data_IF_155980817068
#
_entry.id   IF_155980817068
#
_cell.length_a   1.000
_cell.length_b   1.000
_cell.length_c   1.000
_cell.angle_alpha   90.00
_cell.angle_beta   90.00
_cell.angle_gamma   90.00
#
_symmetry.space_group_name_H-M   'P 1'
#
loop_
_entity.id
_entity.type
_entity.pdbx_description
1 polymer ?
#
# COMPACT_ATOMS: atom_id res chain seq x y z
N UNK A 1 24.80 -16.74 5.65
CA UNK A 1 24.27 -18.30 5.49
C UNK A 1 23.57 -18.20 4.77
N UNK A 2 23.49 -19.24 4.31
CA UNK A 2 23.55 -19.80 3.22
C UNK A 2 21.49 -20.02 3.31
N UNK A 3 21.00 -19.59 2.41
CA UNK A 3 19.32 -19.44 1.81
C UNK A 3 19.15 -20.54 0.80
N UNK A 4 18.57 -21.67 1.25
CA UNK A 4 18.45 -22.75 0.10
C UNK A 4 17.24 -22.11 -0.84
N UNK A 5 17.23 -21.33 -2.13
CA UNK A 5 15.84 -20.62 -2.64
C UNK A 5 15.17 -21.98 -2.94
N UNK A 6 14.27 -22.57 -1.86
CA UNK A 6 13.08 -23.69 -2.28
C UNK A 6 12.65 -22.98 -3.55
N UNK A 7 13.15 -23.68 -4.94
CA UNK A 7 11.67 -23.79 -5.98
C UNK A 7 10.83 -24.05 -5.72
N UNK A 8 9.85 -23.53 -4.89
CA UNK A 8 8.28 -23.72 -4.55
C UNK A 8 7.69 -24.38 -6.20
N UNK A 9 7.55 -25.13 -6.15
CA UNK A 9 7.39 -25.65 -7.39
C UNK A 9 6.30 -25.22 -8.29
N UNK A 10 6.77 -24.62 -9.89
CA UNK A 10 5.67 -23.68 -10.73
C UNK A 10 3.88 -24.86 -10.51
N UNK A 11 3.87 -26.48 -10.92
CA UNK A 11 3.09 -26.81 -10.45
C UNK A 11 1.97 -26.36 -9.24
N UNK A 12 2.48 -25.88 -8.21
CA UNK A 12 2.04 -25.76 -6.88
C UNK A 12 0.86 -24.44 -7.10
N UNK A 13 1.54 -23.63 -7.76
CA UNK A 13 0.97 -22.24 -8.09
C UNK A 13 -0.15 -22.69 -9.17
N UNK A 14 0.43 -23.24 -10.31
CA UNK A 14 -0.64 -23.52 -11.35
C UNK A 14 -1.83 -24.07 -11.02
N UNK A 15 -2.07 -24.92 -10.25
CA UNK A 15 -3.10 -26.01 -9.62
C UNK A 15 -4.01 -25.34 -8.66
N UNK A 16 -3.92 -24.59 -8.07
CA UNK A 16 -4.82 -23.82 -7.09
C UNK A 16 -4.69 -22.67 -7.01
N UNK A 17 -4.60 -21.78 -8.37
CA UNK A 17 -4.99 -20.53 -8.85
C UNK A 17 -6.50 -19.91 -8.95
N UNK A 18 -6.81 -18.71 -8.49
CA UNK A 18 -6.00 -17.74 -7.80
C UNK A 18 -5.43 -17.66 -6.38
N UNK A 19 -5.32 -18.63 -5.34
CA UNK A 19 -5.27 -19.19 -4.46
C UNK A 19 -4.02 -18.70 -3.89
N UNK A 20 -2.54 -18.22 -4.49
CA UNK A 20 -1.80 -18.75 -3.76
C UNK A 20 -1.18 -17.47 -4.58
N UNK A 21 -2.38 -16.10 -5.77
CA UNK A 21 -1.29 -15.23 -6.40
C UNK A 21 -0.73 -14.56 -5.87
N UNK A 22 -1.02 -13.90 -4.45
CA UNK A 22 -0.47 -13.14 -3.44
C UNK A 22 0.91 -13.57 -3.33
N UNK A 23 1.45 -14.83 -2.47
CA UNK A 23 2.53 -15.82 -2.47
C UNK A 23 3.72 -15.38 -3.15
N UNK A 24 3.53 -15.02 -4.92
CA UNK A 24 4.39 -14.76 -5.19
C UNK A 24 5.21 -13.90 -5.04
N UNK A 25 5.99 -13.85 -4.57
CA UNK A 25 6.99 -12.50 -4.17
C UNK A 25 7.10 -11.17 -5.75
N UNK A 26 7.96 -12.55 -6.33
CA UNK A 26 8.75 -12.71 -7.76
C UNK A 26 7.34 -12.04 -8.36
N UNK A 27 7.46 -10.18 -8.88
CA UNK A 27 6.43 -9.93 -9.48
C UNK A 27 6.31 -10.30 -10.69
N UNK A 28 7.61 -10.69 -11.79
CA UNK A 28 8.00 -11.14 -12.86
C UNK A 28 7.49 -12.43 -13.07
N UNK A 29 7.75 -13.20 -12.10
CA UNK A 29 7.17 -14.73 -12.02
C UNK A 29 5.60 -14.53 -11.74
N UNK A 30 4.97 -14.16 -11.12
CA UNK A 30 3.34 -13.44 -11.31
C UNK A 30 2.90 -13.07 -12.08
N UNK A 31 3.23 -12.07 -12.82
CA UNK A 31 2.84 -11.88 -13.92
C UNK A 31 2.35 -13.38 -15.30
N UNK A 32 3.91 -13.53 -15.12
CA UNK A 32 4.17 -14.88 -15.70
C UNK A 32 2.99 -16.06 -15.69
N UNK A 33 2.76 -16.57 -14.63
CA UNK A 33 1.85 -17.74 -13.83
C UNK A 33 0.53 -16.99 -14.25
N UNK A 34 0.12 -15.47 -14.18
CA UNK A 34 -0.92 -14.69 -14.66
C UNK A 34 -1.76 -15.04 -15.61
N UNK A 35 -0.56 -14.58 -16.69
CA UNK A 35 -0.77 -14.82 -17.69
C UNK A 35 -1.26 -16.29 -18.84
N UNK A 36 -0.28 -17.15 -18.38
CA UNK A 36 -0.96 -18.92 -18.49
C UNK A 36 -2.28 -18.67 -18.39
N UNK A 37 -2.64 -18.22 -17.30
CA UNK A 37 -3.87 -18.53 -16.43
C UNK A 37 -5.12 -17.28 -17.29
N UNK A 38 -5.04 -16.56 -17.75
CA UNK A 38 -5.75 -15.34 -18.39
C UNK A 38 -7.22 -16.25 -19.21
N UNK A 39 -7.16 -17.34 -19.70
CA UNK A 39 -8.46 -17.74 -20.85
C UNK A 39 -9.18 -18.77 -19.36
N UNK A 40 -8.77 -19.04 -18.19
CA UNK A 40 -9.67 -20.10 -17.08
C UNK A 40 -10.47 -18.85 -16.17
N UNK A 41 -10.26 -17.65 -16.14
CA UNK A 41 -10.91 -16.58 -15.33
C UNK A 41 -11.24 -15.25 -15.92
N UNK A 42 -12.19 -14.87 -16.42
CA UNK A 42 -12.79 -13.32 -16.68
C UNK A 42 -12.07 -12.49 -15.54
N UNK A 43 -11.51 -12.65 -14.36
CA UNK A 43 -10.89 -11.48 -13.17
C UNK A 43 -9.40 -11.57 -13.76
N UNK A 44 -8.79 -12.77 -14.19
CA UNK A 44 -7.36 -12.43 -14.94
C UNK A 44 -7.20 -11.41 -15.19
N UNK A 45 -7.76 -10.97 -16.19
CA UNK A 45 -7.43 -9.70 -16.99
C UNK A 45 -7.62 -8.90 -16.15
N UNK A 46 -8.48 -8.54 -15.00
CA UNK A 46 -8.11 -7.65 -14.21
C UNK A 46 -7.40 -7.62 -12.94
N UNK A 47 -6.47 -8.71 -12.73
CA UNK A 47 -5.49 -8.50 -12.04
C UNK A 47 -4.58 -8.31 -12.56
N UNK A 48 -4.32 -8.58 -14.30
CA UNK A 48 -3.03 -8.77 -14.93
C UNK A 48 -3.12 -7.08 -14.94
N UNK A 49 -4.59 -5.71 -15.24
CA UNK A 49 -4.57 -4.71 -15.22
C UNK A 49 -4.22 -4.15 -13.92
N UNK A 50 -4.70 -4.33 -12.63
CA UNK A 50 -3.89 -4.01 -11.71
C UNK A 50 -2.54 -4.51 -11.18
N UNK A 51 -1.76 -5.20 -11.65
CA UNK A 51 -0.53 -5.47 -11.30
C UNK A 51 -0.03 -4.68 -12.54
N UNK A 52 0.21 -4.88 -13.71
CA UNK A 52 0.68 -3.75 -14.35
C UNK A 52 0.55 -1.99 -14.00
N UNK A 53 -0.21 -1.60 -13.20
CA UNK A 53 -0.89 -0.33 -12.94
C UNK A 53 0.57 -0.28 -11.45
N UNK A 54 0.61 -1.50 -10.52
CA UNK A 54 1.15 -1.33 -9.58
C UNK A 54 3.01 -1.35 -10.12
N UNK A 55 2.68 -2.19 -11.01
CA UNK A 55 4.43 -2.81 -11.23
C UNK A 55 4.05 -2.27 -13.00
N UNK A 56 4.40 -1.20 -13.12
CA UNK A 56 4.79 -0.90 -14.73
C UNK A 56 5.92 -1.69 -15.01
N UNK A 57 5.95 -2.10 -16.73
CA UNK A 57 6.96 -2.70 -17.22
C UNK A 57 7.75 -1.79 -17.66
N UNK A 58 9.63 -2.78 -17.46
CA UNK A 58 10.53 -1.89 -17.78
C UNK A 58 11.11 -2.54 -18.93
N UNK A 59 11.93 -1.99 -19.30
CA UNK A 59 13.04 -2.09 -20.31
C UNK A 59 13.63 -3.02 -19.65
N UNK A 60 14.40 -3.92 -20.49
CA UNK A 60 15.03 -5.75 -20.18
C UNK A 60 16.39 -5.21 -19.00
N UNK A 61 16.19 -5.96 -17.69
CA UNK A 61 17.35 -5.63 -16.74
C UNK A 61 16.83 -4.63 -14.91
N UNK A 62 16.06 -4.08 -15.79
CA UNK A 62 15.62 -3.31 -14.43
C UNK A 62 14.39 -3.98 -13.88
N UNK A 63 14.85 -4.10 -12.77
CA UNK A 63 13.41 -4.10 -11.12
C UNK A 63 12.64 -3.24 -10.80
N UNK A 64 11.41 -3.63 -11.55
CA UNK A 64 10.06 -3.30 -11.19
C UNK A 64 10.17 -1.84 -10.81
N UNK A 65 9.93 -1.23 -10.09
CA UNK A 65 9.16 0.11 -9.54
C UNK A 65 8.00 -0.45 -9.15
N UNK A 66 7.71 -0.44 -8.08
CA UNK A 66 6.07 -0.44 -7.14
C UNK A 66 5.90 1.23 -7.01
N UNK A 67 4.89 1.28 -8.18
CA UNK A 67 3.88 2.71 -7.86
C UNK A 67 3.17 2.92 -6.74
N UNK A 68 2.71 1.67 -6.42
CA UNK A 68 2.19 2.31 -4.75
C UNK A 68 2.93 2.92 -3.83
N UNK A 69 3.68 1.62 -3.76
CA UNK A 69 4.73 2.23 -2.32
C UNK A 69 5.41 3.51 -2.86
N UNK A 70 5.76 4.10 -4.08
CA UNK A 70 6.08 5.50 -4.71
C UNK A 70 5.17 6.42 -4.10
N UNK A 71 3.81 6.35 -4.92
CA UNK A 71 2.55 6.90 -4.70
C UNK A 71 2.64 7.60 -3.13
N UNK A 72 2.46 6.39 -2.14
CA UNK A 72 2.56 6.58 -0.76
C UNK A 72 3.19 7.22 -0.10
N UNK A 73 4.93 7.11 -0.33
CA UNK A 73 5.67 7.60 0.14
C UNK A 73 6.21 9.58 -0.07
N UNK A 74 5.37 9.62 -1.67
CA UNK A 74 5.38 10.85 -2.03
C UNK A 74 4.01 11.91 -1.43
N UNK A 75 3.06 11.05 -0.86
CA UNK A 75 1.89 11.72 0.15
C UNK A 75 2.72 11.91 1.39
N UNK A 76 3.13 10.95 1.80
CA UNK A 76 3.84 10.98 3.15
C UNK A 76 4.88 12.49 3.18
N UNK A 77 5.64 12.49 1.99
CA UNK A 77 6.77 13.47 2.02
C UNK A 77 5.98 15.07 1.56
N UNK A 78 4.76 14.85 0.96
CA UNK A 78 3.90 16.01 0.30
C UNK A 78 3.42 16.80 2.02
N UNK A 79 2.64 15.71 2.95
CA UNK A 79 2.27 15.98 4.60
C UNK A 79 3.27 16.76 5.30
N UNK A 80 4.64 16.31 5.20
CA UNK A 80 5.42 16.85 5.95
C UNK A 80 5.67 17.82 5.67
N UNK A 81 6.00 18.37 4.45
CA UNK A 81 6.08 19.07 3.66
C UNK A 81 5.99 20.90 3.91
N UNK A 82 4.53 20.42 4.58
CA UNK A 82 3.52 21.29 4.35
C UNK A 82 3.09 22.17 2.91
N UNK A 83 1.63 22.38 3.07
CA UNK A 83 1.11 22.98 2.09
C UNK A 83 0.18 24.47 2.55
N UNK A 84 1.04 25.36 1.43
CA UNK A 84 0.41 26.94 1.89
C UNK A 84 0.39 27.13 0.66
N UNK A 85 -0.24 28.88 0.71
CA UNK A 85 -1.38 29.39 -0.23
C UNK A 85 -0.07 29.24 -1.73
N UNK A 86 0.97 29.38 -1.61
CA UNK A 86 1.99 30.07 -2.81
C UNK A 86 2.34 28.23 -3.50
N UNK A 87 2.60 27.19 -2.92
CA UNK A 87 2.53 25.85 -3.45
C UNK A 87 1.39 24.97 -3.66
N UNK A 88 -0.02 25.40 -3.31
CA UNK A 88 -1.22 24.39 -3.37
C UNK A 88 -1.35 24.09 -4.84
N UNK A 89 -1.78 25.05 -5.59
CA UNK A 89 -1.99 24.21 -6.80
C UNK A 89 -0.84 23.53 -7.48
N UNK A 90 -0.01 23.59 -7.43
CA UNK A 90 1.48 22.57 -7.20
C UNK A 90 1.23 21.28 -6.81
N UNK A 91 1.15 21.33 -5.93
CA UNK A 91 0.89 19.98 -4.77
C UNK A 91 -0.55 19.47 -4.89
N UNK A 92 -1.59 20.56 -5.75
CA UNK A 92 -2.87 19.40 -5.66
C UNK A 92 -2.81 18.82 -6.66
N UNK A 93 -1.72 19.04 -8.42
CA UNK A 93 -1.38 18.29 -9.21
C UNK A 93 -0.67 17.09 -8.80
N UNK A 94 0.62 16.85 -7.64
CA UNK A 94 1.29 16.17 -6.94
C UNK A 94 -0.09 15.06 -6.58
N UNK A 95 -0.68 15.48 -5.99
CA UNK A 95 -1.57 14.58 -5.33
C UNK A 95 -2.14 14.17 -5.51
N UNK A 96 -2.97 14.73 -7.01
CA UNK A 96 -3.97 14.06 -8.24
C UNK A 96 -3.27 12.53 -8.62
N UNK A 97 -1.74 13.42 -8.90
CA UNK A 97 -1.00 11.95 -9.61
C UNK A 97 -0.75 10.87 -8.90
N UNK A 98 -0.63 11.19 -7.53
CA UNK A 98 0.09 10.33 -6.70
C UNK A 98 -1.85 9.44 -6.05
N UNK A 99 -2.80 9.96 -6.11
CA UNK A 99 -3.75 9.02 -6.20
C UNK A 99 -4.05 7.93 -7.11
N UNK A 100 -3.97 8.94 -8.56
CA UNK A 100 -3.91 7.58 -9.63
C UNK A 100 -3.00 6.80 -10.00
N UNK A 101 -1.73 7.33 -9.23
CA UNK A 101 -0.92 5.90 -9.24
C UNK A 101 -1.56 5.00 -8.31
N UNK A 102 -2.40 5.34 -6.92
CA UNK A 102 -2.87 4.53 -5.96
C UNK A 102 -3.91 3.64 -6.84
N UNK A 103 -4.31 3.92 -8.00
CA UNK A 103 -5.74 3.52 -8.59
C UNK A 103 -7.01 4.44 -8.32
N UNK A 104 -6.98 5.19 -7.49
CA UNK A 104 -8.22 5.94 -6.67
C UNK A 104 -9.20 6.57 -8.01
N UNK A 105 -8.70 7.45 -8.44
CA UNK A 105 -9.16 8.96 -9.23
C UNK A 105 -9.47 8.18 -10.74
N UNK A 106 -8.98 7.54 -11.27
CA UNK A 106 -8.75 7.27 -12.93
C UNK A 106 -8.98 5.24 -13.14
N UNK A 107 -9.40 4.78 -12.06
CA UNK A 107 -9.19 3.26 -12.54
C UNK A 107 -10.77 2.58 -11.40
N UNK A 108 -11.44 1.89 -12.00
CA UNK A 108 -12.48 1.11 -11.49
C UNK A 108 -12.17 0.41 -9.97
N UNK A 109 -12.98 0.72 -9.18
CA UNK A 109 -12.93 0.09 -7.81
C UNK A 109 -13.88 -1.04 -7.48
N UNK A 110 -13.13 -1.91 -7.73
CA UNK A 110 -13.82 -3.51 -7.35
C UNK A 110 -13.66 -4.01 -6.71
N UNK A 111 -13.33 -5.57 -6.23
CA UNK A 111 -12.71 -6.10 -5.00
C UNK A 111 -11.30 -6.59 -5.30
N UNK A 112 -11.38 -6.89 -6.61
CA UNK A 112 -10.26 -7.51 -7.11
C UNK A 112 -8.73 -6.10 -6.45
N UNK A 113 -9.02 -4.99 -6.88
CA UNK A 113 -8.73 -4.06 -6.67
C UNK A 113 -8.07 -3.52 -5.07
N UNK A 114 -9.66 -3.94 -4.52
CA UNK A 114 -9.14 -3.60 -2.64
C UNK A 114 -8.73 -4.36 -2.05
N UNK A 115 -8.60 -6.31 -2.42
CA UNK A 115 -7.66 -7.13 -2.21
C UNK A 115 -6.21 -6.96 -2.40
N UNK A 116 -6.07 -6.12 -3.74
CA UNK A 116 -4.89 -5.59 -4.38
C UNK A 116 -4.13 -4.23 -3.03
N UNK A 117 -5.15 -3.59 -2.68
CA UNK A 117 -5.23 -2.56 -1.42
C UNK A 117 -4.98 -3.03 -0.38
N UNK A 118 -5.31 -4.20 0.08
CA UNK A 118 -5.10 -5.25 1.55
C UNK A 118 -3.88 -5.87 1.43
N UNK A 119 -3.29 -6.32 0.24
CA UNK A 119 -1.82 -7.06 0.50
C UNK A 119 -0.75 -5.82 0.10
N UNK A 120 -0.76 -4.96 -0.23
CA UNK A 120 -0.43 -3.41 -0.01
C UNK A 120 -0.26 -3.11 1.39
N UNK A 121 -1.32 -2.74 2.01
CA UNK A 121 -1.50 -2.40 3.82
C UNK A 121 -1.11 -3.73 4.60
N UNK A 122 -0.53 -4.71 4.10
CA UNK A 122 -0.19 -5.61 4.82
C UNK A 122 1.37 -5.39 4.63
N UNK A 123 1.78 -5.36 3.10
CA UNK A 123 3.11 -5.16 3.05
C UNK A 123 3.64 -3.98 3.77
N UNK A 124 2.57 -2.53 3.63
CA UNK A 124 3.40 -1.41 4.42
C UNK A 124 3.57 -1.39 5.85
N UNK A 125 2.43 -2.05 6.94
CA UNK A 125 2.28 -2.24 7.96
C UNK A 125 3.51 -3.17 8.47
N UNK A 126 3.80 -4.44 7.93
CA UNK A 126 4.95 -5.44 7.90
C UNK A 126 6.20 -4.58 8.10
N UNK A 127 6.26 -3.85 6.55
CA UNK A 127 7.74 -2.78 6.95
C UNK A 127 7.81 -2.34 7.77
N UNK A 128 6.59 -1.57 8.10
CA UNK A 128 7.01 -0.45 9.20
C UNK A 128 6.75 -1.27 11.16
N UNK A 129 6.87 -2.23 10.87
CA UNK A 129 6.55 -3.50 12.09
C UNK A 129 7.98 -3.87 12.32
N UNK A 130 7.97 -4.13 11.61
CA UNK A 130 10.01 -4.79 11.37
C UNK A 130 11.14 -3.51 10.89
N UNK A 131 11.05 -2.91 10.85
CA UNK A 131 12.05 -1.47 10.29
C UNK A 131 12.35 -0.64 11.64
N UNK A 132 13.50 -1.41 11.74
CA UNK A 132 14.26 -0.84 12.79
C UNK A 132 14.71 0.78 13.10
N UNK A 133 14.58 1.39 12.16
CA UNK A 133 14.56 2.66 12.03
C UNK A 133 13.68 3.19 11.99
N UNK A 134 12.28 2.93 11.67
CA UNK A 134 10.82 3.62 11.83
C UNK A 134 10.32 3.77 12.96
N UNK A 135 11.16 2.96 14.28
CA UNK A 135 11.04 2.75 16.09
C UNK A 135 11.82 3.89 16.67
N UNK A 136 12.99 4.55 15.54
CA UNK A 136 13.49 5.81 16.42
C UNK A 136 12.72 7.28 16.27
N UNK A 137 12.96 7.65 17.71
CA UNK A 137 12.54 9.45 17.87
C UNK A 137 13.55 9.67 18.93
N UNK A 138 13.88 10.78 18.36
CA UNK A 138 15.25 11.49 19.04
C UNK A 138 16.45 10.62 19.61
N UNK A 139 17.71 11.34 18.73
CA UNK A 139 18.79 10.56 18.92
C UNK A 139 18.84 9.33 18.47
N UNK A 140 18.21 8.56 18.07
CA UNK A 140 18.17 7.08 18.00
C UNK A 140 18.58 5.76 19.17
N UNK A 141 18.07 6.07 20.40
CA UNK A 141 18.50 5.82 21.48
C UNK A 141 17.27 5.43 22.42
N UNK A 142 16.11 5.24 22.22
CA UNK A 142 14.68 5.39 22.35
C UNK A 142 13.86 4.29 21.36
N UNK A 143 13.66 3.13 21.56
CA UNK A 143 12.76 2.74 20.84
C UNK A 143 11.18 3.27 21.27
N UNK A 144 9.99 3.09 20.14
CA UNK A 144 8.69 3.39 21.16
C UNK A 144 8.55 1.99 21.30
N UNK A 145 7.28 2.24 22.07
CA UNK A 145 6.22 0.85 22.95
C UNK A 145 5.32 0.42 21.81
N UNK A 146 4.97 -0.72 21.85
CA UNK A 146 4.38 -1.44 20.98
C UNK A 146 2.96 -0.54 20.76
N UNK A 147 2.67 0.26 21.50
CA UNK A 147 1.76 1.37 21.51
C UNK A 147 1.89 2.23 20.71
N UNK A 148 2.97 2.85 21.06
CA UNK A 148 3.51 4.25 20.44
C UNK A 148 3.87 3.93 18.63
N UNK A 149 4.17 2.76 18.62
CA UNK A 149 4.29 1.99 17.04
C UNK A 149 3.31 2.12 16.56
N UNK A 150 2.15 1.59 17.08
CA UNK A 150 0.75 0.86 16.66
C UNK A 150 -0.01 2.51 16.21
N UNK A 151 -0.15 2.92 17.36
CA UNK A 151 -0.28 4.29 16.85
C UNK A 151 0.11 5.79 15.89
N UNK A 152 1.43 5.28 15.77
CA UNK A 152 2.27 6.29 14.31
C UNK A 152 1.86 5.50 13.40
N UNK A 153 1.68 4.22 12.83
CA UNK A 153 1.37 3.48 11.96
C UNK A 153 -0.74 3.92 11.10
N UNK A 154 -1.15 3.97 12.61
CA UNK A 154 -2.51 4.61 12.07
C UNK A 154 -2.85 6.03 11.69
N UNK A 155 -1.96 6.86 12.32
CA UNK A 155 -1.53 8.23 12.24
C UNK A 155 -1.13 8.70 10.65
N UNK A 156 -0.16 7.82 10.31
CA UNK A 156 0.42 7.99 8.95
C UNK A 156 -0.49 7.64 8.15
N UNK A 157 -1.78 6.18 8.32
CA UNK A 157 -2.16 6.11 7.06
C UNK A 157 -3.56 7.06 7.36
N UNK A 158 -3.92 7.61 8.38
CA UNK A 158 -5.06 8.20 8.43
C UNK A 158 -4.81 9.57 7.58
N UNK A 159 -3.46 10.36 7.86
CA UNK A 159 -2.75 11.33 7.34
C UNK A 159 -3.28 10.87 5.62
N UNK A 160 -2.36 10.20 5.46
CA UNK A 160 -2.25 9.86 3.91
C UNK A 160 -3.91 9.49 3.46
N UNK A 161 -4.41 8.80 3.70
CA UNK A 161 -5.83 8.50 2.84
C UNK A 161 -7.07 8.94 3.53
N UNK A 162 -6.89 10.71 4.93
CA UNK A 162 -7.66 11.25 4.99
C UNK A 162 -7.44 12.51 4.70
N UNK A 163 -6.12 12.92 5.41
CA UNK A 163 -6.07 14.71 6.28
C UNK A 163 -5.24 15.34 4.42
N UNK A 164 -4.43 14.70 4.18
CA UNK A 164 -3.89 14.69 3.09
C UNK A 164 -4.99 14.88 1.98
N UNK A 165 -5.86 14.15 1.29
CA UNK A 165 -6.86 14.25 0.70
C UNK A 165 -7.92 15.30 0.39
N UNK A 166 -8.11 15.10 1.60
CA UNK A 166 -9.07 16.46 2.22
C UNK A 166 -8.79 18.13 1.91
N UNK A 167 -7.15 17.92 1.99
CA UNK A 167 -7.62 19.63 1.69
C UNK A 167 -7.05 19.98 0.41
N UNK A 168 -7.88 19.31 -0.57
CA UNK A 168 -7.86 19.31 -1.95
C UNK A 168 -9.62 18.73 -2.66
N UNK A 169 -9.98 17.79 -1.24
CA UNK A 169 -11.73 17.50 -1.93
C UNK A 169 -11.41 16.16 -2.26
N UNK A 170 -10.80 15.56 -1.96
CA UNK A 170 -10.51 13.85 -2.33
C UNK A 170 -11.00 13.17 -1.08
N UNK A 171 -11.41 13.34 -0.27
CA UNK A 171 -11.97 12.85 1.39
C UNK A 171 -13.02 11.34 0.92
N UNK A 172 -14.17 11.92 -0.42
CA UNK A 172 -14.72 11.35 -0.54
C UNK A 172 -14.18 10.18 -1.29
N UNK A 173 -13.10 9.74 -2.92
CA UNK A 173 -12.82 9.38 -3.30
C UNK A 173 -11.61 8.65 -2.62
N UNK A 174 -11.02 8.71 -1.82
CA UNK A 174 -10.00 8.01 -0.94
C UNK A 174 -10.81 7.44 0.22
N UNK A 175 -12.90 7.25 0.73
CA UNK A 175 -12.90 6.45 1.27
C UNK A 175 -12.35 5.10 1.03
N UNK A 176 -12.48 4.26 0.43
CA UNK A 176 -12.06 2.91 -0.16
C UNK A 176 -11.33 2.50 0.46
N UNK A 177 -10.16 3.36 0.24
CA UNK A 177 -8.64 3.05 0.39
C UNK A 177 -8.61 3.13 2.06
N UNK A 178 -8.99 4.25 2.04
CA UNK A 178 -9.28 4.37 4.01
C UNK A 178 -9.40 3.21 4.89
N UNK A 179 -10.42 2.58 4.44
CA UNK A 179 -11.32 1.35 4.96
C UNK A 179 -10.81 0.23 4.83
N UNK A 180 -10.01 -0.55 3.42
CA UNK A 180 -9.64 -0.75 3.66
C UNK A 180 -8.04 -0.87 3.95
N UNK A 181 -7.48 -0.16 4.54
CA UNK A 181 -6.53 0.12 4.84
C UNK A 181 -6.74 0.09 6.37
N UNK A 182 -7.19 0.60 6.99
CA UNK A 182 -8.03 0.53 8.51
C UNK A 182 -8.22 -0.75 8.90
N UNK A 183 -9.22 -1.87 7.84
CA UNK A 183 -9.43 -3.26 8.33
C UNK A 183 -8.45 -3.67 8.05
N UNK A 184 -7.25 -3.67 7.50
CA UNK A 184 -6.13 -4.48 7.15
C UNK A 184 -5.23 -4.14 8.72
N UNK A 185 -5.13 -3.16 9.07
CA UNK A 185 -4.15 -2.21 10.48
C UNK A 185 -5.31 -3.06 11.96
N UNK A 186 -6.60 -3.08 11.74
CA UNK A 186 -7.28 -3.91 12.96
C UNK A 186 -6.74 -5.06 13.05
N UNK A 187 -6.85 -5.81 11.28
CA UNK A 187 -6.66 -7.21 11.28
C UNK A 187 -5.06 -7.87 11.90
N UNK A 188 -4.10 -6.71 12.06
CA UNK A 188 -2.81 -7.17 12.18
C UNK A 188 -2.00 -6.77 13.69
N UNK A 189 -2.93 -5.51 14.40
CA UNK A 189 -2.58 -5.28 15.49
C UNK A 189 -3.35 -5.52 16.68
N UNK A 190 -2.49 -6.21 17.80
CA UNK A 190 -3.91 -6.47 18.81
C UNK A 190 -3.79 -4.72 19.48
N UNK A 191 -5.30 -5.35 19.79
CA UNK A 191 -6.01 -3.85 20.36
C UNK A 191 -6.21 -2.79 19.46
N UNK A 192 -5.79 -3.39 18.66
CA UNK A 192 -6.03 -2.12 16.98
C UNK A 192 -6.89 -1.32 16.82
N UNK A 193 -8.10 -1.77 17.05
CA UNK A 193 -9.31 -0.25 17.08
C UNK A 193 -9.34 0.58 17.83
N UNK A 194 -8.68 0.16 19.48
CA UNK A 194 -8.21 1.30 20.26
C UNK A 194 -7.26 2.15 19.91
N UNK A 195 -6.12 1.54 19.59
CA UNK A 195 -5.14 2.39 18.86
C UNK A 195 -5.53 3.39 17.53
N UNK A 196 -6.30 2.49 16.65
CA UNK A 196 -7.11 3.40 15.86
C UNK A 196 -7.50 4.67 16.01
N UNK A 197 -8.47 4.27 17.40
CA UNK A 197 -9.68 5.39 17.84
C UNK A 197 -9.02 6.50 18.30
N UNK A 198 -7.96 5.95 18.90
CA UNK A 198 -6.84 6.95 19.87
C UNK A 198 -5.87 8.20 18.97
N UNK A 199 -5.70 6.84 17.96
CA UNK A 199 -4.63 8.24 16.42
C UNK A 199 -5.91 8.98 16.07
N UNK A 200 -6.94 8.36 15.34
CA UNK A 200 -8.15 9.14 14.86
C UNK A 200 -8.53 10.45 15.32
N UNK A 201 -8.64 10.45 17.05
CA UNK A 201 -8.64 11.61 17.68
C UNK A 201 -7.79 12.78 17.96
N UNK A 202 -6.67 12.14 17.43
CA UNK A 202 -5.41 12.85 17.57
C UNK A 202 -5.62 13.89 16.20
N UNK A 203 -5.15 12.88 15.07
CA UNK A 203 -5.12 13.10 13.52
C UNK A 203 -6.11 14.35 12.82
N UNK A 204 -7.42 14.17 12.79
CA UNK A 204 -8.48 14.56 12.94
C UNK A 204 -9.46 16.20 13.20
N UNK A 205 -8.27 16.53 14.55
CA UNK A 205 -8.57 17.62 15.29
C UNK A 205 -8.32 18.78 13.82
#
# INVERSE_FOLDING_TARGET
MILRNEHKDTMYYEENWPLHYYEIEDIDFREEILKKKLAEDCDNQRRLDILLKRYPKLSSGQKRKDNFIAAWMNLFITGRLGINFLNKNRIKKEVTSYLQDLCILDFPIDDLLKEEWRQFAIFWITTCINDKTYDSTIFGLIRLNDKALAMKIASDIIEITCSIPSRFNYEADCKPLYDVMKSAYIDMIEDGEKYWTEAASVTLR
#
